data_IF_013751806800
#
_entry.id   IF_013751806800
#
_cell.length_a   1.000
_cell.length_b   1.000
_cell.length_c   1.000
_cell.angle_alpha   90.00
_cell.angle_beta   90.00
_cell.angle_gamma   90.00
#
_symmetry.space_group_name_H-M   'P 1'
#
loop_
_entity.id
_entity.type
_entity.pdbx_description
1 polymer ?
#
# COMPACT_ATOMS: atom_id res chain seq x y z
N UNK A 1 -81.79 -7.95 -73.68
CA UNK A 1 -81.71 -7.57 -71.45
C UNK A 1 -82.47 -8.44 -71.71
N UNK A 2 -82.08 -9.95 -71.32
CA UNK A 2 -83.08 -11.04 -71.01
C UNK A 2 -82.68 -10.69 -68.90
N UNK A 3 -84.27 -10.97 -68.47
CA UNK A 3 -84.60 -11.26 -67.01
C UNK A 3 -83.37 -11.45 -66.26
N UNK A 4 -82.78 -12.55 -66.78
CA UNK A 4 -81.76 -13.41 -66.05
C UNK A 4 -80.65 -12.45 -65.61
N UNK A 5 -79.86 -11.83 -66.83
CA UNK A 5 -79.41 -10.86 -66.40
C UNK A 5 -79.27 -9.54 -65.51
N UNK A 6 -80.35 -9.34 -65.32
CA UNK A 6 -80.54 -8.34 -64.57
C UNK A 6 -80.69 -9.12 -63.08
N UNK A 7 -81.29 -9.77 -62.86
CA UNK A 7 -81.09 -10.81 -61.39
C UNK A 7 -80.03 -10.85 -61.09
N UNK A 8 -78.92 -11.61 -61.82
CA UNK A 8 -77.57 -11.85 -61.45
C UNK A 8 -76.76 -10.68 -61.71
N UNK A 9 -77.43 -9.81 -61.71
CA UNK A 9 -76.40 -7.93 -61.26
C UNK A 9 -76.99 -7.70 -60.29
N UNK A 10 -78.10 -8.09 -59.55
CA UNK A 10 -78.45 -7.83 -58.21
C UNK A 10 -77.65 -8.67 -57.51
N UNK A 11 -77.79 -9.45 -57.62
CA UNK A 11 -76.94 -10.37 -56.61
C UNK A 11 -75.72 -10.04 -56.68
N UNK A 12 -74.69 -9.96 -57.78
CA UNK A 12 -73.68 -9.45 -57.77
C UNK A 12 -73.38 -7.90 -56.86
N UNK A 13 -74.33 -7.00 -57.01
CA UNK A 13 -74.22 -6.02 -56.25
C UNK A 13 -74.71 -6.27 -54.71
N UNK A 14 -75.33 -7.10 -54.23
CA UNK A 14 -75.58 -7.24 -52.70
C UNK A 14 -74.49 -8.05 -52.25
N UNK A 15 -73.77 -9.08 -52.96
CA UNK A 15 -72.12 -9.72 -52.34
C UNK A 15 -71.45 -8.59 -51.94
N UNK A 16 -71.40 -7.90 -53.53
CA UNK A 16 -70.36 -6.51 -53.11
C UNK A 16 -70.86 -5.69 -52.21
N UNK A 17 -71.83 -4.87 -51.36
CA UNK A 17 -72.24 -4.45 -50.88
C UNK A 17 -71.60 -5.47 -49.22
N UNK A 18 -71.91 -6.51 -48.98
CA UNK A 18 -71.89 -7.29 -48.19
C UNK A 18 -70.21 -7.87 -47.86
N UNK A 19 -69.57 -7.62 -48.59
CA UNK A 19 -68.01 -7.93 -48.40
C UNK A 19 -67.38 -5.98 -47.95
N UNK A 20 -68.28 -4.98 -48.62
CA UNK A 20 -68.05 -4.00 -47.75
C UNK A 20 -68.17 -3.92 -45.76
N UNK A 21 -69.74 -4.31 -45.92
CA UNK A 21 -70.00 -4.91 -44.03
C UNK A 21 -69.25 -5.86 -43.54
N UNK A 22 -68.53 -6.89 -43.72
CA UNK A 22 -67.84 -7.51 -43.62
C UNK A 22 -66.04 -6.95 -43.43
N UNK A 23 -65.68 -6.58 -44.66
CA UNK A 23 -64.46 -5.98 -44.50
C UNK A 23 -64.05 -5.11 -43.53
N UNK A 24 -65.39 -4.34 -42.59
CA UNK A 24 -65.33 -3.41 -41.97
C UNK A 24 -65.69 -3.47 -40.21
N UNK A 25 -65.04 -4.78 -40.53
CA UNK A 25 -65.24 -5.48 -39.52
C UNK A 25 -64.22 -6.28 -38.81
N UNK A 26 -63.45 -6.49 -39.71
CA UNK A 26 -62.10 -7.31 -39.15
C UNK A 26 -60.79 -6.10 -39.09
N UNK A 27 -60.02 -6.70 -38.09
CA UNK A 27 -58.83 -5.97 -37.82
C UNK A 27 -58.40 -4.47 -37.76
N UNK A 28 -59.17 -4.42 -36.18
CA UNK A 28 -58.44 -2.85 -35.54
C UNK A 28 -57.65 -3.69 -34.06
N UNK A 29 -57.00 -4.67 -33.71
CA UNK A 29 -56.41 -5.03 -33.01
C UNK A 29 -56.55 -3.95 -31.43
N UNK A 30 -57.51 -3.69 -31.09
CA UNK A 30 -58.02 -3.35 -29.55
C UNK A 30 -57.04 -3.61 -28.79
N UNK A 31 -55.72 -3.12 -28.77
CA UNK A 31 -54.46 -3.04 -27.40
C UNK A 31 -55.07 -3.19 -25.98
N UNK A 32 -55.48 -4.58 -25.73
CA UNK A 32 -56.20 -5.26 -24.30
C UNK A 32 -55.04 -4.76 -23.38
N UNK A 33 -55.12 -3.69 -22.49
CA UNK A 33 -54.91 -3.17 -21.72
C UNK A 33 -54.99 -4.39 -20.53
N UNK A 34 -53.74 -5.10 -20.23
CA UNK A 34 -53.81 -6.34 -19.99
C UNK A 34 -54.26 -5.56 -18.33
N UNK A 35 -54.95 -5.45 -17.76
CA UNK A 35 -54.96 -4.81 -16.33
C UNK A 35 -55.31 -6.14 -15.21
N UNK A 36 -53.88 -6.55 -15.21
CA UNK A 36 -53.61 -7.27 -14.14
C UNK A 36 -54.31 -6.25 -12.79
N UNK A 37 -55.23 -7.77 -12.10
CA UNK A 37 -56.11 -7.60 -11.30
C UNK A 37 -55.03 -7.62 -10.01
N UNK A 38 -55.75 -6.33 -9.04
CA UNK A 38 -54.27 -6.10 -8.01
C UNK A 38 -53.92 -7.25 -6.92
N UNK A 39 -54.58 -8.38 -6.79
CA UNK A 39 -54.45 -9.71 -6.54
C UNK A 39 -53.35 -9.76 -7.70
N UNK A 40 -53.14 -10.06 -8.61
CA UNK A 40 -52.12 -10.64 -9.67
C UNK A 40 -50.78 -9.84 -9.62
N UNK A 41 -51.10 -8.09 -8.77
CA UNK A 41 -50.21 -7.26 -9.07
C UNK A 41 -48.89 -8.31 -7.72
N UNK A 42 -50.14 -8.26 -6.39
CA UNK A 42 -49.39 -8.65 -5.37
C UNK A 42 -48.63 -10.05 -5.03
N UNK A 43 -49.67 -10.97 -5.85
CA UNK A 43 -48.98 -12.26 -5.77
C UNK A 43 -47.23 -12.19 -6.46
N UNK A 44 -47.28 -11.61 -7.90
CA UNK A 44 -45.96 -11.14 -8.49
C UNK A 44 -45.06 -10.74 -7.93
N UNK A 45 -45.45 -9.48 -7.27
CA UNK A 45 -44.63 -8.70 -5.81
C UNK A 45 -43.76 -9.46 -4.68
N UNK A 46 -45.39 -10.70 -4.47
CA UNK A 46 -44.57 -11.71 -3.55
C UNK A 46 -43.46 -12.82 -4.08
N UNK A 47 -43.72 -12.78 -4.91
CA UNK A 47 -42.54 -14.18 -6.23
C UNK A 47 -41.58 -12.87 -6.16
N UNK A 48 -41.06 -11.57 -6.32
CA UNK A 48 -40.28 -11.30 -6.92
C UNK A 48 -39.40 -11.12 -5.35
N UNK A 49 -40.04 -11.06 -4.52
CA UNK A 49 -39.77 -10.68 -2.76
C UNK A 49 -38.81 -11.56 -2.34
N UNK A 50 -39.43 -12.85 -2.81
CA UNK A 50 -39.11 -13.93 -2.46
C UNK A 50 -37.77 -14.53 -3.10
N UNK A 51 -37.58 -14.36 -4.56
CA UNK A 51 -36.40 -14.96 -5.53
C UNK A 51 -35.37 -13.56 -4.87
N UNK A 52 -35.76 -12.34 -4.91
CA UNK A 52 -34.83 -11.30 -4.31
C UNK A 52 -34.18 -11.59 -3.35
N UNK A 53 -34.87 -12.07 -1.89
CA UNK A 53 -34.31 -12.73 -1.09
C UNK A 53 -33.61 -13.47 -0.86
N UNK A 54 -33.80 -14.57 -1.74
CA UNK A 54 -32.78 -16.27 -1.94
C UNK A 54 -31.74 -15.35 -2.87
N UNK A 55 -31.60 -14.84 -3.56
CA UNK A 55 -30.72 -13.88 -3.98
C UNK A 55 -29.36 -13.23 -3.68
N UNK A 56 -30.36 -12.18 -2.68
CA UNK A 56 -29.25 -10.93 -1.45
C UNK A 56 -28.88 -12.42 -0.89
N UNK A 57 -29.28 -13.22 -0.18
CA UNK A 57 -28.76 -13.90 0.57
C UNK A 57 -27.12 -15.13 0.04
N UNK A 58 -27.67 -15.08 -1.11
CA UNK A 58 -26.70 -15.85 -2.10
C UNK A 58 -25.56 -15.29 -2.36
N UNK A 59 -26.54 -13.55 -2.71
CA UNK A 59 -25.14 -12.73 -3.03
C UNK A 59 -24.10 -12.39 -1.90
N UNK A 60 -24.94 -12.45 -0.84
CA UNK A 60 -24.40 -11.85 1.09
C UNK A 60 -23.55 -13.16 1.01
N UNK A 61 -23.81 -14.65 1.30
CA UNK A 61 -23.09 -15.57 1.47
C UNK A 61 -21.71 -15.61 0.51
N UNK A 62 -21.51 -15.13 -0.79
CA UNK A 62 -20.49 -15.45 -1.41
C UNK A 62 -19.70 -14.24 -1.61
N UNK A 63 -20.35 -13.11 -0.85
CA UNK A 63 -19.59 -11.71 -0.45
C UNK A 63 -18.61 -12.11 0.91
N UNK A 64 -19.43 -13.09 2.01
CA UNK A 64 -18.72 -13.18 3.03
C UNK A 64 -17.54 -14.10 2.53
N UNK A 65 -17.63 -15.36 2.17
CA UNK A 65 -16.60 -16.20 1.72
C UNK A 65 -15.53 -16.08 0.46
N UNK A 66 -15.82 -14.24 -0.37
CA UNK A 66 -15.10 -13.56 -0.72
C UNK A 66 -13.89 -12.80 0.02
N UNK A 67 -14.84 -11.92 0.87
CA UNK A 67 -14.40 -11.09 2.12
C UNK A 67 -13.08 -12.37 3.22
N UNK A 68 -13.51 -13.24 3.35
CA UNK A 68 -13.31 -14.23 4.74
C UNK A 68 -11.65 -14.50 3.12
N UNK A 69 -11.83 -14.85 2.51
CA UNK A 69 -10.47 -15.21 1.17
C UNK A 69 -9.17 -13.97 1.35
N UNK A 70 -10.34 -13.31 0.82
CA UNK A 70 -9.04 -11.85 0.69
C UNK A 70 -9.25 -11.49 2.17
N UNK A 71 -9.81 -11.57 3.29
CA UNK A 71 -9.05 -11.15 4.82
C UNK A 71 -7.82 -12.18 5.06
N UNK A 72 -8.17 -13.38 4.84
CA UNK A 72 -7.15 -14.28 4.44
C UNK A 72 -6.06 -14.02 4.08
N UNK A 73 -5.98 -13.91 2.73
CA UNK A 73 -4.63 -13.49 1.59
C UNK A 73 -3.87 -12.07 2.24
N UNK A 74 -5.06 -11.31 2.80
CA UNK A 74 -4.39 -10.21 3.59
C UNK A 74 -3.69 -9.88 4.58
N UNK A 75 -4.00 -10.95 5.31
CA UNK A 75 -3.31 -11.18 6.72
C UNK A 75 -2.22 -11.88 6.59
N UNK A 76 -1.92 -12.73 5.27
CA UNK A 76 -0.78 -13.61 4.92
C UNK A 76 0.17 -12.25 3.77
N UNK A 77 0.18 -11.99 3.46
CA UNK A 77 1.18 -10.57 3.01
C UNK A 77 1.04 -9.96 4.16
N UNK A 78 0.29 -9.30 4.75
CA UNK A 78 0.96 -8.57 6.13
C UNK A 78 1.70 -9.28 7.22
N UNK A 79 1.53 -10.61 7.16
CA UNK A 79 2.06 -11.16 8.19
C UNK A 79 4.10 -11.49 7.20
N UNK A 80 3.73 -11.94 5.82
CA UNK A 80 5.42 -11.67 5.37
C UNK A 80 6.16 -10.59 4.93
N UNK A 81 4.93 -9.52 5.06
CA UNK A 81 5.86 -8.12 5.16
C UNK A 81 6.48 -7.67 6.41
N UNK A 82 5.42 -8.09 7.49
CA UNK A 82 6.20 -7.80 8.77
C UNK A 82 7.21 -8.65 9.29
N UNK A 83 7.65 -9.58 8.70
CA UNK A 83 8.44 -10.71 8.99
C UNK A 83 9.33 -10.09 8.47
N UNK A 84 9.44 -9.52 7.07
CA UNK A 84 10.28 -9.28 6.53
C UNK A 84 11.14 -7.64 7.47
N UNK A 85 9.99 -6.65 7.38
CA UNK A 85 10.71 -5.15 8.17
C UNK A 85 10.85 -5.59 9.35
N UNK A 86 10.70 -6.95 10.56
CA UNK A 86 10.84 -6.99 11.86
C UNK A 86 12.63 -7.42 11.67
N UNK A 87 13.11 -8.46 10.12
CA UNK A 87 13.87 -8.96 10.40
C UNK A 87 15.37 -7.87 10.12
N UNK A 88 14.29 -7.12 8.89
CA UNK A 88 15.71 -5.70 8.80
C UNK A 88 15.81 -4.94 10.17
N UNK A 89 14.40 -4.26 10.99
CA UNK A 89 14.58 -3.66 12.35
C UNK A 89 15.54 -4.40 13.43
N UNK A 90 15.44 -5.97 13.35
CA UNK A 90 16.54 -6.28 14.31
C UNK A 90 18.34 -6.18 13.54
N UNK A 91 18.28 -6.21 12.45
CA UNK A 91 19.21 -5.99 11.63
C UNK A 91 19.60 -4.85 12.03
N UNK A 92 19.03 -3.77 11.42
CA UNK A 92 19.48 -2.75 12.13
C UNK A 92 19.42 -1.78 13.58
N UNK A 93 18.53 -2.54 14.29
CA UNK A 93 19.41 -2.55 15.47
C UNK A 93 20.50 -3.11 16.38
N UNK A 94 21.37 -4.56 15.76
CA UNK A 94 22.52 -5.22 15.60
C UNK A 94 23.48 -4.01 15.59
N UNK A 95 23.26 -3.39 14.32
CA UNK A 95 24.01 -2.74 13.35
C UNK A 95 24.39 -1.21 14.80
N UNK A 96 23.21 -0.85 14.84
CA UNK A 96 23.61 0.59 15.36
C UNK A 96 23.98 0.06 16.91
N UNK A 97 23.78 -1.30 17.65
CA UNK A 97 24.48 -1.94 18.65
C UNK A 97 25.86 -2.10 18.72
N UNK A 98 26.52 -2.46 17.94
CA UNK A 98 27.60 -2.71 17.02
C UNK A 98 28.29 -1.20 16.81
N UNK A 99 27.53 -0.15 16.16
CA UNK A 99 28.58 0.62 15.77
C UNK A 99 28.51 2.09 17.39
N UNK A 100 27.60 1.60 18.52
CA UNK A 100 27.74 2.04 19.79
C UNK A 100 28.52 1.45 20.33
N UNK A 101 28.86 0.22 20.59
CA UNK A 101 30.47 -0.71 20.89
C UNK A 101 31.72 -0.59 20.08
N UNK A 102 31.54 -0.46 19.02
CA UNK A 102 33.09 0.38 18.01
C UNK A 102 33.69 1.81 18.48
N UNK A 103 32.49 2.42 18.65
CA UNK A 103 32.49 3.65 19.23
C UNK A 103 32.83 3.36 20.91
N UNK A 104 32.51 2.83 21.20
CA UNK A 104 32.89 2.83 22.76
C UNK A 104 34.46 2.53 22.87
N UNK A 105 34.67 1.61 22.10
CA UNK A 105 35.77 0.89 21.69
C UNK A 105 37.18 1.42 21.51
N UNK A 106 36.49 2.83 20.53
CA UNK A 106 37.59 4.03 19.48
C UNK A 106 37.77 4.83 20.78
N UNK A 107 36.87 5.22 21.32
CA UNK A 107 37.05 6.06 23.14
C UNK A 107 38.26 5.33 23.63
N UNK A 108 37.43 3.87 24.28
CA UNK A 108 38.92 3.69 25.03
C UNK A 108 40.32 3.72 24.30
N UNK A 109 40.63 3.18 23.35
CA UNK A 109 42.08 3.86 22.52
C UNK A 109 42.40 4.91 22.40
N UNK A 110 41.74 5.71 22.13
CA UNK A 110 42.00 7.07 22.28
C UNK A 110 42.45 7.56 23.57
N UNK A 111 41.41 6.94 24.75
CA UNK A 111 42.21 7.56 26.23
C UNK A 111 43.34 6.95 26.40
N UNK A 112 43.45 5.44 26.20
CA UNK A 112 45.37 4.93 26.05
C UNK A 112 45.93 5.48 25.35
N UNK A 113 45.96 6.18 23.94
CA UNK A 113 47.05 6.54 23.42
C UNK A 113 47.01 8.06 24.33
N UNK A 114 45.97 8.95 24.47
CA UNK A 114 46.35 9.79 25.28
C UNK A 114 47.24 9.73 26.82
N UNK A 115 46.89 8.45 27.15
CA UNK A 115 47.78 8.31 28.57
C UNK A 115 49.18 8.23 27.99
N UNK A 116 48.90 6.87 27.14
CA UNK A 116 50.63 6.71 26.86
C UNK A 116 51.41 8.17 25.92
N UNK A 117 50.76 9.09 25.55
CA UNK A 117 51.31 10.37 24.83
C UNK A 117 51.86 11.07 26.31
N UNK A 118 50.86 11.33 26.89
CA UNK A 118 51.09 12.25 28.35
C UNK A 118 52.38 11.54 29.05
N UNK A 119 52.64 10.41 29.11
CA UNK A 119 53.54 9.29 29.81
C UNK A 119 55.05 9.74 29.05
N UNK A 120 55.06 9.66 27.91
CA UNK A 120 56.51 9.72 26.66
C UNK A 120 56.92 11.32 26.62
N UNK A 121 55.51 12.33 26.68
CA UNK A 121 55.71 14.08 27.14
C UNK A 121 56.46 14.17 28.34
N UNK A 122 55.90 13.22 29.84
CA UNK A 122 56.58 13.55 31.13
C UNK A 122 57.76 12.92 31.19
N UNK A 123 58.45 11.74 30.66
CA UNK A 123 59.49 11.06 30.12
C UNK A 123 60.76 12.38 29.39
N UNK A 124 60.22 12.40 28.20
CA UNK A 124 60.83 13.54 27.55
C UNK A 124 61.03 14.68 28.28
N UNK A 125 60.36 15.35 29.25
CA UNK A 125 60.47 16.61 30.46
C UNK A 125 61.40 16.26 30.91
N UNK A 126 61.24 14.94 31.71
CA UNK A 126 62.69 14.33 32.39
C UNK A 126 63.98 14.07 32.06
N UNK A 127 64.17 13.91 30.87
CA UNK A 127 65.16 13.69 30.63
C UNK A 127 65.93 14.68 29.75
N UNK A 128 65.17 15.87 29.47
CA UNK A 128 65.44 17.73 29.11
C UNK A 128 66.15 18.53 30.69
N UNK A 129 65.74 17.70 31.57
CA UNK A 129 66.17 17.92 32.80
C UNK A 129 68.40 18.15 33.32
N UNK A 130 68.95 17.94 32.32
CA UNK A 130 70.55 18.11 32.26
C UNK A 130 70.80 19.18 31.05
N UNK A 131 71.52 20.32 31.87
CA UNK A 131 71.98 21.62 31.23
C UNK A 131 72.44 21.63 30.20
N UNK A 132 72.02 22.10 29.14
CA UNK A 132 72.92 23.13 28.12
C UNK A 132 72.43 24.11 27.02
N UNK A 133 72.28 25.63 27.55
CA UNK A 133 72.36 26.73 26.62
C UNK A 133 71.11 26.60 25.21
N UNK A 134 70.30 27.95 25.88
CA UNK A 134 69.49 28.60 25.42
C UNK A 134 69.92 28.96 24.01
N UNK A 135 69.30 28.59 22.45
CA UNK A 135 68.50 29.30 21.74
C UNK A 135 67.84 29.32 20.62
N UNK A 136 66.53 29.82 20.95
CA UNK A 136 65.40 30.05 20.08
C UNK A 136 64.72 28.86 19.68
N UNK A 137 63.36 28.73 20.24
CA UNK A 137 61.92 28.20 19.71
C UNK A 137 61.13 28.91 21.36
N UNK A 138 60.93 29.55 21.09
CA UNK A 138 59.84 30.45 22.12
C UNK A 138 58.80 30.18 21.28
N UNK A 139 57.85 29.75 20.48
CA UNK A 139 56.79 30.00 19.33
C UNK A 139 56.33 29.09 19.55
N UNK A 140 56.25 27.90 19.88
CA UNK A 140 55.57 26.40 19.80
C UNK A 140 54.45 25.93 21.11
N UNK A 141 55.34 26.17 21.66
CA UNK A 141 54.19 25.81 23.36
C UNK A 141 53.29 26.47 23.83
N UNK A 142 52.75 27.46 23.36
CA UNK A 142 51.96 28.26 23.69
C UNK A 142 50.25 27.62 22.14
N UNK A 143 50.66 27.10 21.55
CA UNK A 143 49.46 26.43 20.69
C UNK A 143 49.41 24.95 21.11
N UNK A 144 49.77 24.78 22.19
CA UNK A 144 49.37 23.17 22.81
C UNK A 144 48.82 23.24 23.64
N UNK A 145 48.84 24.38 24.86
CA UNK A 145 47.47 24.92 25.51
C UNK A 145 46.38 24.96 25.77
N UNK A 146 46.29 25.59 24.09
CA UNK A 146 44.96 26.56 23.59
C UNK A 146 44.28 24.98 22.80
N UNK A 147 44.78 23.86 22.53
CA UNK A 147 44.03 22.34 21.69
C UNK A 147 43.46 21.63 23.60
N UNK A 148 44.66 21.79 23.95
CA UNK A 148 44.12 20.95 25.52
C UNK A 148 42.93 21.19 26.39
N UNK A 149 42.60 22.71 25.98
CA UNK A 149 41.71 23.13 26.74
C UNK A 149 40.31 23.10 25.93
N UNK A 150 40.02 23.32 24.77
CA UNK A 150 39.20 23.06 23.68
C UNK A 150 38.16 22.34 23.54
N UNK A 151 38.94 20.95 24.12
CA UNK A 151 37.99 19.66 24.19
C UNK A 151 37.62 18.96 25.86
N UNK A 152 37.86 19.94 26.10
CA UNK A 152 37.03 19.69 27.91
C UNK A 152 35.49 20.38 27.66
N UNK A 153 35.24 20.94 26.94
CA UNK A 153 33.97 21.51 27.74
C UNK A 153 32.79 21.36 26.19
N UNK A 154 33.16 20.40 25.88
CA UNK A 154 31.94 20.47 24.34
C UNK A 154 31.85 18.67 24.40
N UNK A 155 31.66 17.42 25.48
CA UNK A 155 31.23 16.77 25.45
C UNK A 155 30.15 16.24 26.75
N UNK A 156 30.07 17.43 27.50
CA UNK A 156 28.83 17.23 28.49
C UNK A 156 27.70 16.83 28.14
N UNK A 157 26.88 15.48 27.53
CA UNK A 157 25.92 15.39 27.14
C UNK A 157 25.92 13.85 28.23
N UNK A 158 25.71 14.05 28.93
CA UNK A 158 25.01 12.73 30.25
C UNK A 158 23.97 12.08 28.91
N UNK A 159 24.12 10.61 28.52
CA UNK A 159 23.15 9.81 28.69
C UNK A 159 23.38 8.61 29.33
N UNK A 160 23.85 8.87 30.78
CA UNK A 160 23.52 7.93 31.20
C UNK A 160 22.24 7.55 31.76
N UNK A 161 20.99 7.33 31.34
CA UNK A 161 19.96 7.32 31.45
C UNK A 161 18.69 6.00 30.87
N UNK A 162 19.80 5.45 30.16
CA UNK A 162 18.82 3.93 30.02
C UNK A 162 19.20 2.69 29.89
N UNK A 163 19.73 2.11 31.18
CA UNK A 163 19.99 0.67 31.92
C UNK A 163 18.23 0.08 32.29
N UNK A 164 17.77 -0.37 31.09
CA UNK A 164 16.64 -0.89 31.55
C UNK A 164 16.32 -2.44 30.59
N UNK A 165 17.15 -3.12 31.41
CA UNK A 165 16.93 -4.69 31.33
C UNK A 165 15.39 -4.96 31.45
N UNK A 166 14.67 -5.55 30.86
CA UNK A 166 13.72 -6.32 31.16
C UNK A 166 13.99 -7.57 31.36
N UNK A 167 14.66 -8.67 32.17
CA UNK A 167 14.76 -9.64 32.93
C UNK A 167 13.00 -9.99 33.15
N UNK A 168 11.79 -10.58 32.20
CA UNK A 168 11.33 -10.94 33.01
C UNK A 168 11.01 -12.80 32.32
N UNK A 169 11.08 -13.78 33.47
CA UNK A 169 11.15 -15.03 33.40
C UNK A 169 9.48 -15.60 32.46
N UNK A 170 9.92 -16.78 31.58
CA UNK A 170 9.01 -17.97 31.36
C UNK A 170 9.45 -18.95 30.98
N UNK A 171 10.21 -19.69 32.56
CA UNK A 171 10.46 -21.15 31.53
C UNK A 171 8.49 -21.78 31.44
N UNK A 172 8.76 -22.45 30.41
CA UNK A 172 7.44 -23.30 29.59
C UNK A 172 7.39 -23.93 28.89
N UNK A 173 8.26 -24.98 29.07
CA UNK A 173 8.06 -26.33 28.09
C UNK A 173 8.87 -26.37 26.94
N UNK A 174 10.02 -27.52 27.17
CA UNK A 174 10.71 -28.26 26.12
C UNK A 174 9.63 -29.00 25.25
N UNK A 175 9.71 -28.74 24.08
CA UNK A 175 9.94 -30.36 23.28
C UNK A 175 10.12 -30.02 21.69
N UNK A 176 11.45 -30.32 21.89
CA UNK A 176 12.07 -30.76 19.76
C UNK A 176 11.72 -29.98 19.01
N UNK A 177 12.75 -29.19 18.92
CA UNK A 177 13.57 -28.09 17.98
C UNK A 177 14.88 -28.67 16.98
N UNK A 178 15.08 -30.11 17.51
CA UNK A 178 16.13 -30.73 16.78
C UNK A 178 16.43 -31.17 15.69
N UNK A 179 15.00 -31.13 15.02
CA UNK A 179 14.94 -31.88 13.75
C UNK A 179 14.05 -31.04 12.85
N UNK A 180 14.81 -30.57 11.69
CA UNK A 180 14.04 -30.15 10.41
C UNK A 180 15.23 -28.91 9.83
N UNK A 181 16.89 -28.65 10.13
CA UNK A 181 17.93 -27.89 9.65
C UNK A 181 18.24 -28.91 8.61
N UNK A 182 17.49 -30.21 7.87
CA UNK A 182 18.78 -30.61 7.26
C UNK A 182 17.28 -31.18 5.84
N UNK A 183 16.43 -30.02 5.13
CA UNK A 183 16.22 -30.48 4.07
C UNK A 183 15.44 -28.86 2.91
N UNK A 184 16.02 -28.40 2.54
CA UNK A 184 15.79 -27.35 1.40
C UNK A 184 17.11 -26.73 0.87
N UNK A 185 17.96 -28.02 -0.09
CA UNK A 185 18.54 -27.47 -1.33
C UNK A 185 18.31 -28.66 -2.49
N UNK A 186 17.56 -27.92 -3.05
CA UNK A 186 16.70 -28.76 -4.40
C UNK A 186 15.63 -28.85 -4.67
N UNK A 187 14.92 -27.82 -4.91
CA UNK A 187 13.97 -27.75 -5.68
C UNK A 187 13.04 -26.78 -5.20
N UNK A 188 13.04 -25.77 -6.51
CA UNK A 188 12.24 -25.59 -7.30
C UNK A 188 12.75 -24.72 -8.42
N UNK A 189 13.27 -25.42 -10.27
CA UNK A 189 13.20 -24.17 -10.89
C UNK A 189 11.85 -24.21 -10.96
N UNK A 190 10.99 -23.31 -12.01
CA UNK A 190 9.95 -23.15 -12.63
C UNK A 190 8.35 -23.05 -12.11
N UNK A 191 8.38 -21.74 -11.86
CA UNK A 191 7.02 -21.60 -11.84
C UNK A 191 6.97 -19.45 -12.23
N UNK A 192 7.38 -19.75 -13.55
CA UNK A 192 6.66 -18.64 -14.20
C UNK A 192 5.23 -18.18 -14.28
N UNK A 193 4.69 -16.85 -13.61
CA UNK A 193 3.62 -16.42 -13.76
C UNK A 193 4.00 -14.88 -13.54
N UNK A 194 3.97 -14.25 -14.74
CA UNK A 194 4.32 -12.66 -14.42
C UNK A 194 3.05 -11.83 -13.85
N UNK A 195 3.37 -11.12 -13.57
CA UNK A 195 1.67 -9.84 -12.91
C UNK A 195 2.82 -8.98 -12.61
N UNK A 196 3.11 -8.20 -13.13
CA UNK A 196 4.26 -6.76 -13.19
C UNK A 196 3.79 -6.35 -11.47
N UNK A 197 5.01 -6.21 -10.89
CA UNK A 197 5.09 -5.37 -9.55
C UNK A 197 5.75 -3.99 -10.33
N UNK A 198 4.78 -3.36 -10.56
CA UNK A 198 5.46 -1.61 -11.13
C UNK A 198 6.02 -1.46 -9.93
N UNK A 199 7.05 -1.67 -9.27
CA UNK A 199 7.52 -0.58 -8.37
C UNK A 199 8.42 0.30 -8.49
N UNK A 200 8.55 1.64 -8.09
CA UNK A 200 9.23 2.66 -8.72
C UNK A 200 9.70 3.40 -9.85
N UNK A 201 8.36 4.16 -10.20
CA UNK A 201 8.70 5.25 -11.15
C UNK A 201 7.52 6.50 -10.20
N UNK A 202 7.97 6.87 -9.03
CA UNK A 202 7.09 7.65 -7.90
C UNK A 202 7.18 9.39 -8.19
N UNK A 203 9.12 9.29 -9.24
CA UNK A 203 9.02 10.81 -8.87
C UNK A 203 8.36 11.43 -10.41
N UNK A 204 7.71 10.31 -11.58
CA UNK A 204 7.79 10.88 -13.13
C UNK A 204 6.03 11.25 -12.51
N UNK A 205 5.20 10.14 -11.75
CA UNK A 205 3.93 9.95 -12.14
C UNK A 205 3.85 11.35 -10.89
N UNK A 206 4.51 12.08 -10.43
CA UNK A 206 3.95 13.55 -10.16
C UNK A 206 3.96 14.13 -10.61
N UNK A 207 5.00 14.80 -11.17
CA UNK A 207 4.95 15.51 -12.58
C UNK A 207 4.02 15.47 -13.57
N UNK A 208 3.41 13.80 -13.55
CA UNK A 208 2.43 13.70 -14.92
C UNK A 208 0.90 13.98 -14.19
N UNK A 209 0.70 14.17 -12.74
CA UNK A 209 -0.26 13.98 -12.66
C UNK A 209 -0.47 16.02 -12.44
N UNK A 210 0.97 16.29 -12.18
CA UNK A 210 0.22 18.33 -12.43
C UNK A 210 0.30 18.74 -14.12
N UNK A 211 0.99 17.84 -14.68
CA UNK A 211 0.99 18.27 -16.03
C UNK A 211 -0.53 17.72 -16.51
N UNK A 212 -1.09 17.10 -16.24
CA UNK A 212 -2.28 16.34 -16.62
C UNK A 212 -3.38 17.21 -16.13
N UNK A 213 -3.46 17.81 -14.59
CA UNK A 213 -4.49 18.97 -13.39
C UNK A 213 -4.01 19.99 -14.62
N UNK A 214 -3.21 20.66 -14.88
CA UNK A 214 -2.75 21.70 -15.75
C UNK A 214 -3.50 21.88 -16.91
N UNK A 215 -3.79 20.85 -17.58
CA UNK A 215 -4.39 20.73 -18.93
C UNK A 215 -5.51 20.45 -18.31
N UNK A 216 -6.38 20.39 -17.23
CA UNK A 216 -7.64 20.82 -16.62
C UNK A 216 -8.10 19.22 -17.08
N UNK A 217 -7.95 17.70 -16.82
CA UNK A 217 -8.50 17.03 -16.70
C UNK A 217 -8.81 16.62 -15.56
N UNK A 218 -9.83 15.49 -15.30
CA UNK A 218 -10.56 15.08 -14.10
C UNK A 218 -9.58 14.26 -12.40
N UNK A 219 -9.16 14.26 -11.65
CA UNK A 219 -8.65 13.67 -11.17
C UNK A 219 -8.77 12.22 -11.26
N UNK A 220 -9.82 12.10 -11.49
CA UNK A 220 -10.62 10.35 -12.25
C UNK A 220 -9.72 10.10 -13.21
N UNK A 221 -10.16 10.80 -14.20
CA UNK A 221 -9.18 10.69 -15.53
C UNK A 221 -7.63 10.63 -14.99
N UNK A 222 -7.07 11.40 -14.53
CA UNK A 222 -5.69 11.44 -13.95
C UNK A 222 -5.03 9.51 -13.22
N UNK A 223 -6.05 9.69 -12.19
CA UNK A 223 -6.00 8.15 -11.47
C UNK A 223 -6.13 7.26 -12.29
N UNK A 224 -7.17 7.23 -13.19
CA UNK A 224 -7.41 5.93 -14.50
C UNK A 224 -6.00 5.81 -15.08
N UNK A 225 -5.53 6.85 -15.91
CA UNK A 225 -4.79 6.92 -16.93
C UNK A 225 -2.95 6.75 -16.36
N UNK A 226 -2.71 7.12 -14.85
CA UNK A 226 -1.85 6.60 -14.24
C UNK A 226 -2.17 5.47 -13.45
N UNK A 227 -2.78 4.57 -13.33
CA UNK A 227 -3.16 3.10 -12.25
C UNK A 227 -3.17 3.34 -10.76
N UNK A 228 -2.83 4.88 -10.56
CA UNK A 228 -2.60 5.68 -8.97
C UNK A 228 -4.20 5.86 -8.91
N UNK A 229 -4.50 5.92 -6.93
CA UNK A 229 -5.20 6.31 -6.12
C UNK A 229 -5.93 7.34 -6.65
N UNK A 230 -7.18 7.90 -6.27
CA UNK A 230 -8.40 9.15 -7.03
C UNK A 230 -7.60 10.21 -5.61
N UNK A 231 -7.71 9.49 -4.41
CA UNK A 231 -6.55 9.86 -3.14
C UNK A 231 -5.27 10.73 -3.53
N UNK A 232 -4.16 10.22 -3.92
CA UNK A 232 -2.98 10.24 -4.39
C UNK A 232 -2.70 11.31 -5.46
N UNK A 233 -3.52 11.73 -6.11
CA UNK A 233 -3.66 12.58 -7.37
C UNK A 233 -4.73 14.02 -6.79
N UNK A 234 -5.19 13.87 -5.77
CA UNK A 234 -5.63 15.04 -4.80
C UNK A 234 -4.79 15.45 -4.28
N UNK A 235 -3.68 14.97 -3.16
CA UNK A 235 -2.99 14.84 -2.34
C UNK A 235 -2.01 15.71 -2.78
N UNK A 236 -1.60 15.22 -4.02
CA UNK A 236 -0.22 16.13 -4.97
C UNK A 236 -1.24 17.32 -5.40
N UNK A 237 -2.08 17.43 -6.18
CA UNK A 237 -2.95 18.48 -6.80
C UNK A 237 -3.58 19.91 -5.27
N UNK A 238 -3.43 19.55 -4.04
CA UNK A 238 -3.72 20.37 -3.18
C UNK A 238 -2.32 20.43 -2.59
N UNK A 239 -1.25 20.11 -2.60
CA UNK A 239 0.34 20.62 -1.82
C UNK A 239 0.93 20.92 -3.11
N UNK A 240 0.56 20.87 -4.50
CA UNK A 240 1.10 22.07 -5.35
C UNK A 240 0.15 23.52 -5.78
N UNK A 241 -1.17 23.36 -5.38
CA UNK A 241 -2.00 24.32 -5.72
C UNK A 241 -2.47 25.25 -4.29
N UNK A 242 -2.01 24.94 -3.22
CA UNK A 242 -1.84 24.95 -1.64
C UNK A 242 -0.90 25.87 -1.44
N UNK A 243 0.18 25.64 -1.85
CA UNK A 243 1.45 25.96 -1.56
C UNK A 243 1.80 27.36 -2.22
N UNK A 244 1.29 28.69 -2.54
CA UNK A 244 1.13 30.05 -2.67
C UNK A 244 0.72 30.68 -1.80
#
# INVERSE_FOLDING_TARGET
>A
MTGIEVILLIIGAMIFAASFIFTSKSDTPKNAEIRLSDKQKEDIKNQIMTVFDEQMENLSEQTEIKLDKLSNEKIMEMNDYSETILGEINRNHNEVMFLYDMLNEKKKEINNTVRDLNVVKKEIKEETKQPRQKTRQETVLDQLDAVSESVADETGADVSAFDEQPKKKRAGNAKTAASRARNTVKKETERKDNKDITVFENGNNNEKILEMSRAGKSNMEIAKTLGIGTGEVKLVVDLFKGGR
#
